data_IF_748709730323
#
_entry.id   IF_748709730323
#
_cell.length_a   1.000
_cell.length_b   1.000
_cell.length_c   1.000
_cell.angle_alpha   90.00
_cell.angle_beta   90.00
_cell.angle_gamma   90.00
#
_symmetry.space_group_name_H-M   'P 1'
#
loop_
_entity.id
_entity.type
_entity.pdbx_description
1 polymer ?
#
# COMPACT_ATOMS: atom_id res chain seq x y z
N UNK A 1 5.90 -4.09 17.03
CA UNK A 1 4.87 -3.52 18.12
C UNK A 1 3.68 -2.55 17.08
N UNK A 2 4.22 -1.53 16.12
CA UNK A 2 3.52 -0.89 15.22
C UNK A 2 2.19 -1.30 14.68
N UNK A 3 2.84 -2.39 14.16
CA UNK A 3 1.66 -3.22 13.01
C UNK A 3 0.61 -3.81 13.78
N UNK A 4 0.58 -3.97 15.08
CA UNK A 4 -0.31 -4.09 16.07
C UNK A 4 -1.48 -3.69 16.35
N UNK A 5 -1.21 -2.35 16.46
CA UNK A 5 -1.89 -1.25 16.97
C UNK A 5 -3.45 -1.42 16.28
N UNK A 6 -4.30 -1.12 17.70
CA UNK A 6 -5.21 -1.66 17.66
C UNK A 6 -6.12 -2.90 17.26
N UNK A 7 -5.62 -3.56 17.05
CA UNK A 7 -5.22 -5.46 16.69
C UNK A 7 -5.18 -5.88 18.66
N UNK A 8 -4.18 -5.66 19.20
CA UNK A 8 -3.98 -5.98 20.27
C UNK A 8 -3.59 -4.68 21.61
N UNK A 9 -3.91 -4.44 22.53
CA UNK A 9 -3.35 -3.58 23.28
C UNK A 9 -2.13 -4.42 24.40
N UNK A 10 -1.15 -3.38 24.37
CA UNK A 10 0.39 -3.06 25.17
C UNK A 10 -0.31 -4.04 26.26
N UNK A 11 -0.95 -3.55 27.50
CA UNK A 11 -1.55 -5.22 28.27
C UNK A 11 -1.41 -6.55 27.70
N UNK A 12 -2.25 -6.41 26.67
CA UNK A 12 -2.48 -8.22 26.04
C UNK A 12 -0.81 -9.04 25.78
N UNK A 13 -0.14 -7.84 24.75
CA UNK A 13 0.79 -8.19 24.19
C UNK A 13 2.07 -8.66 25.49
N UNK A 14 1.63 -7.38 26.23
CA UNK A 14 2.68 -7.93 27.55
C UNK A 14 2.32 -9.38 28.12
N UNK A 15 1.12 -10.02 28.59
CA UNK A 15 0.63 -10.97 28.77
C UNK A 15 0.83 -11.82 27.71
N UNK A 16 0.65 -12.19 26.69
CA UNK A 16 1.99 -12.89 25.78
C UNK A 16 2.68 -13.35 25.43
N UNK A 17 3.53 -12.09 25.90
CA UNK A 17 5.13 -12.16 26.54
C UNK A 17 5.16 -13.10 27.78
N UNK A 18 4.72 -12.87 28.73
CA UNK A 18 4.76 -13.32 29.72
C UNK A 18 4.50 -14.73 29.73
N UNK A 19 3.34 -15.04 29.27
CA UNK A 19 2.71 -16.58 29.34
C UNK A 19 3.67 -17.70 27.91
N UNK A 20 4.62 -16.88 27.50
CA UNK A 20 5.64 -17.36 26.45
C UNK A 20 5.53 -17.56 25.35
N UNK A 21 3.81 -17.28 24.55
CA UNK A 21 3.47 -17.11 23.58
C UNK A 21 3.91 -16.71 22.69
N UNK A 22 4.61 -15.31 22.99
CA UNK A 22 5.32 -14.70 21.98
C UNK A 22 6.46 -13.88 22.37
N UNK A 23 7.73 -13.82 21.96
CA UNK A 23 8.80 -13.11 22.61
C UNK A 23 9.28 -11.76 21.00
N UNK A 24 9.99 -11.29 22.01
CA UNK A 24 11.05 -10.11 21.20
C UNK A 24 12.13 -10.69 20.52
N UNK A 25 11.93 -10.62 19.04
CA UNK A 25 13.43 -11.38 18.30
C UNK A 25 14.68 -10.43 18.95
N UNK A 26 15.36 -10.81 19.32
CA UNK A 26 16.96 -10.27 19.98
C UNK A 26 17.44 -9.03 18.63
N UNK A 27 17.47 -9.64 17.60
CA UNK A 27 17.97 -8.20 16.57
C UNK A 27 17.68 -7.17 16.20
N UNK A 28 16.08 -7.63 16.00
CA UNK A 28 14.82 -6.86 14.92
C UNK A 28 14.27 -6.34 16.14
N UNK A 29 13.95 -6.69 16.88
CA UNK A 29 12.91 -5.98 18.00
C UNK A 29 11.65 -6.73 17.42
N UNK A 30 11.41 -7.14 16.74
CA UNK A 30 9.96 -8.14 16.17
C UNK A 30 9.83 -9.02 16.88
N UNK A 31 8.59 -8.79 16.96
CA UNK A 31 7.46 -10.11 17.75
C UNK A 31 7.70 -11.09 16.92
N UNK A 32 7.63 -12.40 17.98
CA UNK A 32 7.95 -14.03 17.16
C UNK A 32 7.17 -14.39 17.72
N UNK A 33 6.67 -15.67 16.93
CA UNK A 33 5.62 -16.63 18.10
C UNK A 33 7.07 -17.95 18.56
N UNK A 34 6.80 -18.22 19.89
CA UNK A 34 7.25 -19.13 20.48
C UNK A 34 7.25 -20.98 19.62
N UNK A 35 7.58 -21.66 20.49
CA UNK A 35 7.21 -23.04 20.27
C UNK A 35 5.82 -23.42 20.72
N UNK A 36 5.87 -22.74 21.94
CA UNK A 36 4.54 -22.79 22.09
C UNK A 36 3.26 -22.08 21.86
N UNK A 37 3.59 -20.66 21.56
CA UNK A 37 2.75 -20.25 20.55
C UNK A 37 2.35 -20.53 19.35
N UNK A 38 2.81 -21.30 18.89
CA UNK A 38 2.96 -21.56 17.70
C UNK A 38 2.01 -23.08 17.67
N UNK A 39 2.26 -23.88 18.57
CA UNK A 39 1.60 -25.00 18.77
C UNK A 39 -0.39 -24.52 18.95
N UNK A 40 -0.45 -23.46 20.04
CA UNK A 40 -1.39 -22.72 20.36
C UNK A 40 -2.33 -22.83 18.86
N UNK A 41 -1.70 -22.06 18.05
CA UNK A 41 -2.23 -21.60 16.54
C UNK A 41 -2.82 -22.55 15.90
N UNK A 42 -1.80 -23.60 15.58
CA UNK A 42 -2.08 -25.03 15.10
C UNK A 42 -2.93 -25.63 15.80
N UNK A 43 -3.41 -25.60 17.29
CA UNK A 43 -4.40 -26.74 17.45
C UNK A 43 -5.63 -25.98 17.76
N UNK A 44 -5.97 -24.42 17.47
CA UNK A 44 -7.22 -23.64 17.86
C UNK A 44 -7.24 -23.39 16.19
N UNK A 45 -6.22 -23.06 15.09
CA UNK A 45 -7.09 -22.97 13.26
C UNK A 45 -7.07 -24.19 12.55
N UNK A 46 -6.52 -24.82 13.28
CA UNK A 46 -6.63 -26.89 12.80
C UNK A 46 -5.52 -26.75 11.61
N UNK A 47 -4.95 -25.58 11.46
CA UNK A 47 -3.35 -25.27 9.96
C UNK A 47 -2.88 -25.66 10.65
N UNK A 48 -1.68 -26.58 9.89
CA UNK A 48 -0.34 -26.51 9.63
C UNK A 48 0.06 -24.98 9.55
N UNK A 49 0.56 -24.61 10.87
CA UNK A 49 1.27 -22.76 10.77
C UNK A 49 2.41 -23.58 10.22
N UNK A 50 3.45 -23.45 9.34
CA UNK A 50 4.69 -23.83 8.42
C UNK A 50 5.08 -23.59 9.77
N UNK A 51 6.58 -24.36 9.88
CA UNK A 51 7.52 -23.94 11.13
C UNK A 51 8.10 -22.95 10.39
N UNK A 52 8.03 -21.80 11.20
CA UNK A 52 8.98 -20.64 11.18
C UNK A 52 10.13 -21.16 10.99
N UNK A 53 10.79 -21.54 9.78
CA UNK A 53 12.46 -21.56 9.41
C UNK A 53 13.31 -20.20 10.12
N UNK A 54 13.86 -20.61 11.16
CA UNK A 54 14.71 -19.85 11.75
C UNK A 54 15.49 -19.10 10.84
N UNK A 55 15.50 -17.99 10.42
CA UNK A 55 16.13 -17.75 9.81
C UNK A 55 17.20 -16.37 10.27
N UNK A 56 18.86 -16.52 10.37
CA UNK A 56 19.39 -15.47 10.89
C UNK A 56 19.91 -14.64 9.73
N UNK A 57 19.51 -14.21 8.55
CA UNK A 57 19.96 -13.64 7.75
C UNK A 57 19.32 -12.32 8.33
N UNK A 58 19.75 -10.90 8.15
CA UNK A 58 19.14 -9.82 8.02
C UNK A 58 18.20 -9.82 6.62
N UNK A 59 18.87 -9.66 5.50
CA UNK A 59 18.09 -9.80 4.76
C UNK A 59 16.33 -10.42 4.38
N UNK A 60 16.64 -11.68 5.20
CA UNK A 60 15.23 -11.92 5.59
C UNK A 60 14.30 -11.73 6.60
N UNK A 61 15.19 -11.10 7.83
CA UNK A 61 14.07 -10.58 8.40
C UNK A 61 13.59 -9.13 7.92
N UNK A 62 14.16 -8.47 7.47
CA UNK A 62 13.86 -6.90 6.74
C UNK A 62 12.89 -7.50 5.90
N UNK A 63 13.16 -8.57 4.77
CA UNK A 63 11.80 -8.34 4.33
C UNK A 63 10.89 -9.38 4.87
N UNK A 64 10.56 -9.96 6.20
CA UNK A 64 9.45 -9.88 6.88
C UNK A 64 8.89 -9.04 7.28
N UNK A 65 10.04 -8.00 7.87
CA UNK A 65 9.27 -6.81 8.33
C UNK A 65 8.45 -6.17 7.21
N UNK A 66 9.07 -5.96 5.96
CA UNK A 66 8.05 -5.00 5.11
C UNK A 66 7.00 -5.77 4.45
N UNK A 67 6.93 -7.33 4.60
CA UNK A 67 5.36 -7.99 4.62
C UNK A 67 4.64 -7.83 5.53
N UNK A 68 4.75 -7.91 6.85
CA UNK A 68 4.44 -7.57 7.86
C UNK A 68 3.68 -6.37 8.07
N UNK A 69 4.63 -5.24 7.73
CA UNK A 69 3.88 -4.00 7.23
C UNK A 69 2.76 -3.89 6.66
N UNK A 70 3.26 -4.46 5.06
CA UNK A 70 2.08 -4.52 3.95
C UNK A 70 1.24 -5.13 4.31
N UNK A 71 0.84 -6.16 5.24
CA UNK A 71 0.11 -7.32 5.63
C UNK A 71 -0.95 -6.51 6.72
N UNK A 72 -0.15 -5.63 7.73
CA UNK A 72 -1.22 -4.71 8.41
C UNK A 72 -1.71 -3.72 7.99
N UNK A 73 -0.84 -3.43 7.06
CA UNK A 73 -1.70 -1.74 6.18
C UNK A 73 -3.16 -2.21 5.49
N UNK A 74 -3.25 -3.74 5.06
CA UNK A 74 -4.01 -4.29 3.96
C UNK A 74 -4.88 -4.66 5.32
N UNK A 75 -5.02 -5.00 6.48
CA UNK A 75 -5.67 -5.79 7.61
C UNK A 75 -6.35 -3.96 8.15
N UNK A 76 -5.98 -3.18 8.40
CA UNK A 76 -6.74 -1.87 8.89
C UNK A 76 -7.63 -1.52 7.54
N UNK A 77 -7.02 -1.84 6.32
CA UNK A 77 -7.87 -1.46 4.98
C UNK A 77 -8.94 -2.38 4.70
N UNK A 78 -9.03 -3.08 5.66
CA UNK A 78 -10.16 -4.14 5.84
C UNK A 78 -10.01 -5.05 4.78
N UNK A 79 -8.53 -5.55 4.60
CA UNK A 79 -9.01 -6.78 3.00
C UNK A 79 -8.35 -7.30 3.83
N UNK A 80 -8.77 -8.58 3.58
CA UNK A 80 -8.30 -10.05 4.02
C UNK A 80 -7.46 -10.61 3.81
N UNK A 81 -6.39 -10.67 4.67
CA UNK A 81 -4.90 -11.01 4.65
C UNK A 81 -4.77 -12.49 5.16
N UNK A 82 -5.38 -13.33 4.87
CA UNK A 82 -5.43 -14.56 5.82
C UNK A 82 -5.75 -15.48 4.79
N UNK A 83 -5.82 -15.28 3.27
CA UNK A 83 -5.61 -16.21 2.13
C UNK A 83 -4.93 -17.04 2.30
N UNK A 84 -5.18 -18.70 2.58
CA UNK A 84 -4.03 -19.61 2.19
C UNK A 84 -3.89 -20.46 1.66
N UNK A 85 -4.83 -19.68 -0.14
CA UNK A 85 -4.23 -20.42 -1.28
C UNK A 85 -5.02 -19.46 -2.18
N UNK A 86 -4.40 -19.41 -3.34
CA UNK A 86 -4.86 -18.91 -4.46
C UNK A 86 -6.34 -18.52 -5.15
N UNK A 87 -6.80 -19.92 -4.19
CA UNK A 87 -8.30 -19.63 -4.47
C UNK A 87 -9.12 -18.79 -4.00
N UNK A 88 -9.02 -18.35 -2.61
CA UNK A 88 -9.45 -17.06 -1.83
C UNK A 88 -9.18 -16.34 -2.43
N UNK A 89 -8.49 -15.86 -3.34
CA UNK A 89 -8.51 -14.79 -4.30
C UNK A 89 -9.73 -14.31 -5.26
N UNK A 90 -10.36 -15.31 -5.41
CA UNK A 90 -11.96 -14.87 -5.51
C UNK A 90 -13.03 -13.96 -4.38
N UNK A 91 -12.11 -13.97 -3.35
CA UNK A 91 -13.12 -13.41 -2.20
C UNK A 91 -12.74 -11.94 -2.13
N UNK A 92 -13.22 -11.57 -3.03
CA UNK A 92 -12.38 -9.54 -2.86
C UNK A 92 -13.27 -9.05 -1.54
N UNK A 93 -12.46 -8.60 -1.01
CA UNK A 93 -10.90 -7.50 -0.88
C UNK A 93 -10.37 -8.71 -0.21
N UNK A 94 -9.33 -9.04 -1.17
CA UNK A 94 -8.05 -10.46 -0.44
C UNK A 94 -6.75 -9.53 -1.19
N UNK A 95 -6.31 -10.62 -0.01
CA UNK A 95 -4.27 -10.37 -0.27
C UNK A 95 -3.85 -11.42 -0.32
N UNK A 96 -2.87 -12.34 -1.04
CA UNK A 96 -2.26 -13.29 -0.81
C UNK A 96 -0.75 -13.18 -0.70
N UNK A 97 -0.14 -13.18 0.48
CA UNK A 97 1.31 -13.31 0.38
C UNK A 97 1.85 -14.41 -0.69
N UNK A 98 3.13 -13.95 -1.13
CA UNK A 98 4.12 -14.92 -2.31
C UNK A 98 4.75 -15.48 -1.16
N UNK A 99 4.97 -15.41 -0.14
CA UNK A 99 6.06 -16.04 0.80
C UNK A 99 5.02 -17.38 1.79
N UNK A 100 3.31 -17.13 1.33
CA UNK A 100 3.24 -18.77 1.46
C UNK A 100 3.18 -19.64 0.59
N UNK A 101 3.49 -19.33 -0.25
CA UNK A 101 3.91 -20.58 -1.06
C UNK A 101 4.91 -21.16 -1.48
N UNK A 102 5.87 -19.63 -1.02
CA UNK A 102 7.27 -20.14 -1.06
C UNK A 102 8.26 -21.10 -0.30
N UNK A 103 7.24 -21.69 0.74
CA UNK A 103 7.70 -22.74 1.53
C UNK A 103 7.11 -24.22 0.91
N UNK A 104 6.81 -24.25 0.08
CA UNK A 104 6.13 -25.73 -0.40
C UNK A 104 7.47 -26.38 -1.51
N UNK A 105 7.98 -27.04 -1.81
CA UNK A 105 8.89 -27.71 -2.50
C UNK A 105 9.06 -27.50 -3.84
N UNK A 106 8.48 -26.74 -4.56
CA UNK A 106 7.61 -26.04 -5.69
C UNK A 106 7.23 -24.80 -5.93
N UNK A 107 8.06 -23.68 -6.29
CA UNK A 107 7.93 -22.43 -5.55
C UNK A 107 7.84 -22.10 -7.42
N UNK A 108 6.44 -21.51 -7.53
CA UNK A 108 5.74 -21.27 -8.29
C UNK A 108 6.23 -19.52 -8.68
N UNK A 109 6.52 -19.32 -8.09
CA UNK A 109 7.05 -17.99 -8.29
C UNK A 109 8.65 -17.77 -8.72
N UNK A 110 9.06 -18.96 -8.52
CA UNK A 110 10.51 -18.66 -9.09
C UNK A 110 11.44 -17.22 -8.81
N UNK A 111 12.01 -16.71 -9.18
CA UNK A 111 13.32 -15.46 -8.16
C UNK A 111 12.13 -14.30 -8.53
N UNK A 112 10.90 -14.03 -8.98
CA UNK A 112 10.67 -12.57 -8.92
C UNK A 112 10.39 -11.90 -7.61
N UNK A 113 10.11 -11.06 -7.27
CA UNK A 113 9.87 -9.79 -6.38
C UNK A 113 8.55 -9.53 -5.92
N UNK A 114 7.74 -10.07 -6.63
CA UNK A 114 6.14 -10.12 -6.45
C UNK A 114 5.95 -10.36 -4.82
N UNK A 115 6.07 -9.55 -4.13
CA UNK A 115 5.68 -9.65 -2.82
C UNK A 115 4.10 -10.54 -2.21
N UNK A 116 3.02 -10.06 -2.49
CA UNK A 116 1.59 -10.48 -2.91
C UNK A 116 1.14 -10.17 -4.43
N UNK A 117 -0.19 -10.92 -4.17
CA UNK A 117 -1.14 -10.57 -5.02
C UNK A 117 -2.50 -10.09 -4.10
N UNK A 118 -3.06 -8.99 -4.57
CA UNK A 118 -4.33 -8.77 -4.13
C UNK A 118 -5.28 -8.78 -5.15
N UNK A 119 -6.37 -8.84 -5.02
CA UNK A 119 -7.95 -8.83 -5.74
C UNK A 119 -8.59 -7.56 -4.46
N UNK A 120 -8.91 -6.56 -5.10
CA UNK A 120 -9.27 -5.57 -4.79
C UNK A 120 -10.44 -4.57 -5.81
N UNK A 121 -11.54 -5.25 -5.31
CA UNK A 121 -12.72 -4.12 -6.75
C UNK A 121 -12.72 -4.78 -7.64
N UNK A 122 -12.27 -6.48 -8.04
CA UNK A 122 -12.41 -6.86 -9.23
C UNK A 122 -11.24 -6.64 -10.17
N UNK A 123 -10.21 -6.22 -8.95
CA UNK A 123 -8.87 -6.09 -10.07
C UNK A 123 -7.70 -7.15 -9.42
N UNK A 124 -7.23 -7.23 -10.28
CA UNK A 124 -5.96 -7.99 -9.83
C UNK A 124 -4.84 -7.49 -9.75
N UNK A 125 -3.52 -7.00 -8.66
CA UNK A 125 -2.60 -6.26 -8.65
C UNK A 125 -1.62 -7.43 -8.34
N UNK A 126 -0.34 -6.81 -8.87
CA UNK A 126 0.63 -7.94 -8.44
C UNK A 126 1.67 -6.93 -7.37
N UNK A 127 1.75 -7.16 -6.15
CA UNK A 127 2.23 -6.02 -5.19
C UNK A 127 3.84 -6.33 -5.06
N UNK A 128 4.85 -5.25 -5.16
CA UNK A 128 5.78 -5.11 -5.13
C UNK A 128 6.22 -4.41 -4.04
N UNK A 129 7.18 -4.61 -2.83
CA UNK A 129 7.75 -3.54 -1.93
C UNK A 129 9.02 -3.04 -2.21
N UNK A 130 8.99 -1.98 -2.56
CA UNK A 130 10.10 -0.76 -3.00
C UNK A 130 10.58 -0.01 -2.23
N UNK A 131 11.75 -0.39 -2.11
CA UNK A 131 12.62 0.30 -0.94
C UNK A 131 13.78 0.55 -1.25
N UNK A 132 14.81 1.31 -0.66
CA UNK A 132 16.16 1.32 -0.73
C UNK A 132 17.23 -0.07 -0.32
N UNK A 133 17.72 -0.41 -1.76
CA UNK A 133 18.62 -1.41 -1.34
C UNK A 133 18.28 -2.51 -2.07
N UNK A 134 16.64 -2.19 -2.42
CA UNK A 134 16.46 -3.86 -3.16
C UNK A 134 16.73 -3.31 -4.67
N UNK A 135 17.40 -4.33 -4.92
CA UNK A 135 18.58 -4.22 -6.19
C UNK A 135 17.35 -4.35 -7.58
N UNK A 136 17.80 -4.70 -8.80
CA UNK A 136 17.04 -4.57 -10.13
C UNK A 136 16.22 -5.81 -10.00
N UNK A 137 14.81 -5.70 -10.90
CA UNK A 137 13.87 -6.78 -10.97
C UNK A 137 13.72 -7.07 -12.71
N UNK A 138 13.63 -8.78 -12.81
CA UNK A 138 13.27 -8.78 -14.14
C UNK A 138 12.05 -8.97 -14.74
N UNK A 139 11.39 -7.40 -15.38
CA UNK A 139 10.13 -7.37 -15.64
C UNK A 139 9.05 -8.22 -16.99
N UNK A 140 9.92 -9.15 -17.13
CA UNK A 140 9.37 -9.74 -18.67
C UNK A 140 9.12 -11.29 -17.35
N UNK A 141 10.11 -11.69 -16.34
CA UNK A 141 9.75 -12.87 -15.45
C UNK A 141 8.89 -12.60 -14.36
N UNK A 142 8.38 -11.47 -14.11
CA UNK A 142 7.38 -10.48 -13.34
C UNK A 142 6.46 -10.28 -13.92
N UNK A 143 5.87 -10.52 -15.23
CA UNK A 143 5.67 -10.17 -16.10
C UNK A 143 4.55 -11.63 -16.09
N UNK A 144 5.65 -12.51 -16.54
CA UNK A 144 4.88 -14.16 -16.88
C UNK A 144 4.55 -14.60 -15.84
N UNK A 145 5.26 -14.83 -14.11
CA UNK A 145 4.58 -14.90 -13.13
C UNK A 145 3.21 -14.56 -12.94
N UNK A 146 3.23 -13.21 -12.49
CA UNK A 146 1.22 -12.96 -13.04
C UNK A 146 0.78 -13.47 -13.24
N UNK A 147 0.98 -13.29 -14.53
CA UNK A 147 0.00 -14.23 -15.26
C UNK A 147 -0.65 -15.27 -14.86
N UNK A 148 0.66 -16.08 -14.99
CA UNK A 148 0.51 -17.55 -14.48
C UNK A 148 -0.35 -17.58 -13.37
N UNK A 149 0.21 -16.85 -12.45
CA UNK A 149 -0.47 -17.50 -11.16
C UNK A 149 -1.94 -16.47 -11.00
N UNK A 150 -2.31 -15.67 -11.87
CA UNK A 150 -3.74 -15.28 -12.28
C UNK A 150 -4.67 -15.86 -13.63
N UNK A 151 -4.05 -16.95 -14.20
CA UNK A 151 -4.62 -16.89 -15.13
C UNK A 151 -5.78 -17.30 -15.36
N UNK A 152 -6.29 -18.22 -13.81
CA UNK A 152 -7.97 -18.76 -14.16
C UNK A 152 -8.76 -17.57 -13.79
N UNK A 153 -8.76 -16.22 -13.23
CA UNK A 153 -9.33 -15.03 -13.22
C UNK A 153 -9.05 -14.27 -14.71
N UNK A 154 -9.42 -15.22 -15.62
CA UNK A 154 -9.41 -14.11 -17.15
C UNK A 154 -9.99 -12.62 -17.23
N UNK A 155 -11.20 -12.89 -16.84
CA UNK A 155 -11.73 -11.44 -17.06
C UNK A 155 -11.67 -10.48 -16.11
N UNK A 156 -10.84 -10.72 -15.02
CA UNK A 156 -10.14 -9.87 -14.24
C UNK A 156 -9.18 -8.81 -14.85
N UNK A 157 -9.41 -7.46 -14.48
CA UNK A 157 -8.42 -6.17 -14.76
C UNK A 157 -7.50 -6.86 -13.93
N UNK A 158 -6.17 -6.04 -14.26
CA UNK A 158 -4.67 -6.71 -13.68
C UNK A 158 -4.26 -5.27 -13.89
N UNK A 159 -3.37 -5.04 -12.36
CA UNK A 159 -2.48 -3.59 -12.13
C UNK A 159 -1.33 -4.30 -11.70
N UNK A 160 -0.35 -2.94 -11.51
CA UNK A 160 0.56 -3.35 -10.06
C UNK A 160 0.34 -2.46 -8.88
N UNK A 161 0.59 -2.52 -7.80
CA UNK A 161 1.01 -2.13 -6.45
C UNK A 161 2.14 -1.73 -6.12
N UNK A 162 2.96 -1.03 -6.60
CA UNK A 162 4.22 -0.51 -5.74
C UNK A 162 4.22 0.23 -4.22
N UNK A 163 4.16 -0.97 -3.50
CA UNK A 163 4.08 -0.51 -2.03
C UNK A 163 5.72 -0.32 -1.27
N UNK A 164 5.51 0.90 -0.92
CA UNK A 164 6.70 1.04 0.48
C UNK A 164 6.39 1.82 1.71
N UNK A 165 7.39 1.87 2.77
CA UNK A 165 7.18 2.62 3.95
C UNK A 165 6.28 3.81 3.80
N UNK A 166 6.72 4.80 2.99
CA UNK A 166 6.06 5.84 2.57
C UNK A 166 6.14 6.26 1.37
N UNK A 167 5.08 7.30 0.61
CA UNK A 167 4.87 7.62 -0.55
C UNK A 167 6.67 8.33 -1.03
N UNK A 168 6.94 9.18 0.14
CA UNK A 168 8.19 9.59 -0.53
C UNK A 168 10.02 8.45 -0.89
N UNK A 169 9.82 8.10 -0.05
CA UNK A 169 10.45 6.45 -0.44
C UNK A 169 10.41 5.73 -1.73
N UNK A 170 9.21 5.37 -2.16
CA UNK A 170 8.92 5.18 -3.44
C UNK A 170 9.14 5.85 -4.33
N UNK A 171 8.76 7.05 -4.35
CA UNK A 171 9.55 8.35 -5.71
C UNK A 171 10.63 8.09 -5.35
N UNK A 172 11.32 8.47 -4.64
CA UNK A 172 12.69 8.04 -4.49
C UNK A 172 13.62 7.37 -5.24
N UNK A 173 13.23 5.89 -4.88
CA UNK A 173 13.60 4.50 -5.68
C UNK A 173 12.78 4.63 -7.49
N UNK A 174 11.78 5.17 -7.36
CA UNK A 174 11.35 5.36 -8.85
C UNK A 174 11.72 6.54 -9.63
N UNK A 175 12.61 7.54 -8.87
CA UNK A 175 13.59 8.49 -9.58
C UNK A 175 14.62 7.94 -10.44
N UNK A 176 15.31 6.88 -9.77
CA UNK A 176 16.40 5.90 -10.23
C UNK A 176 16.27 5.17 -11.13
N UNK A 177 17.41 5.92 -12.29
CA UNK A 177 17.36 4.99 -13.62
C UNK A 177 19.00 4.14 -14.15
N UNK A 178 18.98 3.29 -14.63
CA UNK A 178 20.26 2.78 -15.26
C UNK A 178 19.70 2.41 -16.87
N UNK A 179 20.59 3.33 -17.43
CA UNK A 179 20.86 3.37 -18.84
C UNK A 179 21.09 1.92 -19.37
N UNK A 180 21.81 0.73 -18.45
CA UNK A 180 22.64 -0.12 -18.75
C UNK A 180 21.08 -1.22 -19.61
N UNK A 181 21.23 -1.57 -20.61
CA UNK A 181 20.47 -2.60 -21.30
C UNK A 181 20.92 -4.25 -20.65
N UNK A 182 19.94 -4.55 -19.39
CA UNK A 182 19.98 -5.15 -19.16
C UNK A 182 19.06 -6.14 -19.09
N UNK A 183 19.18 -7.48 -18.68
CA UNK A 183 17.36 -8.27 -18.18
C UNK A 183 17.02 -7.67 -16.85
N UNK A 184 17.57 -7.43 -15.99
CA UNK A 184 17.92 -6.67 -14.75
C UNK A 184 17.33 -5.14 -14.83
N UNK A 185 16.09 -4.53 -14.34
CA UNK A 185 15.62 -2.97 -14.96
C UNK A 185 15.69 -2.35 -13.17
N UNK A 186 16.14 -1.11 -12.99
CA UNK A 186 15.40 -0.32 -11.29
C UNK A 186 13.95 -0.86 -11.64
N UNK A 187 13.22 -0.05 -10.22
CA UNK A 187 12.09 0.00 -10.28
C UNK A 187 11.47 1.18 -10.60
N UNK A 188 12.32 2.15 -11.24
CA UNK A 188 11.94 3.29 -12.07
C UNK A 188 11.87 3.21 -13.81
N UNK A 189 12.86 2.04 -14.34
CA UNK A 189 12.52 1.36 -15.71
C UNK A 189 11.27 0.75 -15.79
N UNK A 190 11.23 0.62 -14.63
CA UNK A 190 10.03 -0.35 -14.27
C UNK A 190 8.27 0.20 -14.83
N UNK A 191 8.41 1.38 -14.25
CA UNK A 191 7.67 2.19 -13.42
C UNK A 191 7.28 2.49 -14.87
N UNK A 192 8.17 2.48 -15.40
CA UNK A 192 8.28 3.72 -17.05
C UNK A 192 7.83 2.90 -17.87
N UNK A 193 8.21 1.78 -17.97
CA UNK A 193 8.05 0.66 -19.29
C UNK A 193 6.99 0.05 -19.08
N UNK A 194 6.26 -0.42 -18.10
CA UNK A 194 5.12 -1.01 -17.87
C UNK A 194 3.56 -0.18 -18.42
N UNK A 195 2.74 -1.39 -19.30
CA UNK A 195 1.44 -0.73 -20.03
C UNK A 195 0.30 -0.66 -18.84
N UNK A 196 0.89 -2.02 -17.82
CA UNK A 196 -0.46 -2.27 -16.88
C UNK A 196 -0.68 -0.53 -15.87
N UNK A 197 -1.61 -0.52 -15.49
CA UNK A 197 -1.32 0.76 -14.59
C UNK A 197 -0.89 0.19 -12.87
N UNK A 198 0.08 1.43 -12.52
CA UNK A 198 1.00 1.17 -11.40
C UNK A 198 0.13 1.70 -10.22
N UNK A 199 -0.27 2.03 -9.29
CA UNK A 199 -0.58 2.41 -7.97
C UNK A 199 0.73 2.36 -6.90
N UNK A 200 0.86 3.63 -6.86
CA UNK A 200 1.71 3.73 -5.19
C UNK A 200 0.70 3.50 -4.14
N UNK A 201 1.79 2.35 -3.18
CA UNK A 201 1.34 2.49 -1.64
C UNK A 201 1.95 2.12 -0.88
N UNK A 202 1.95 3.79 0.20
CA UNK A 202 2.08 3.74 1.50
C UNK A 202 1.87 2.97 2.31
N UNK A 203 2.77 1.88 2.90
CA UNK A 203 2.68 0.70 4.41
C UNK A 203 1.99 1.68 5.49
N UNK A 204 0.98 2.86 5.36
CA UNK A 204 0.61 3.30 6.40
C UNK A 204 -0.47 3.77 6.99
N UNK A 205 -1.52 5.01 7.88
CA UNK A 205 -2.52 4.69 8.22
C UNK A 205 -3.72 5.32 6.40
N UNK A 206 -2.88 6.42 5.56
CA UNK A 206 -3.21 6.46 4.25
C UNK A 206 -3.07 5.19 3.84
N UNK A 207 -2.27 4.45 3.26
CA UNK A 207 -2.29 3.61 2.49
C UNK A 207 -3.56 2.58 2.59
N UNK A 208 -3.89 2.38 4.05
CA UNK A 208 -5.17 1.52 4.89
C UNK A 208 -6.08 2.23 3.91
N UNK A 209 -6.51 3.24 4.25
CA UNK A 209 -7.57 3.87 3.62
C UNK A 209 -7.75 3.92 2.09
N UNK A 210 -6.37 3.91 1.46
CA UNK A 210 -6.52 3.77 -0.19
C UNK A 210 -6.82 2.00 -0.38
N UNK A 211 -6.31 1.43 0.57
CA UNK A 211 -6.63 -0.06 -0.31
C UNK A 211 -8.30 0.12 0.41
N UNK A 212 -9.21 0.50 1.41
CA UNK A 212 -10.08 0.31 1.97
C UNK A 212 -11.35 0.96 0.48
N UNK A 213 -10.59 2.19 -0.15
CA UNK A 213 -11.33 2.86 -1.31
C UNK A 213 -11.05 1.42 -2.44
N UNK A 214 -10.05 1.69 -2.79
CA UNK A 214 -9.92 0.63 -4.02
C UNK A 214 -10.57 -1.22 -4.11
N UNK A 215 -10.63 -1.14 -2.71
CA UNK A 215 -11.42 -2.45 -2.58
C UNK A 215 -13.02 -2.47 -2.65
N UNK A 216 -13.36 -1.41 -3.10
CA UNK A 216 -14.66 -0.85 -3.72
C UNK A 216 -14.74 -0.96 -5.30
N UNK A 217 -15.44 -1.64 -5.71
CA UNK A 217 -16.02 -1.78 -7.02
C UNK A 217 -16.21 -0.61 -8.04
N UNK A 218 -15.76 -0.31 -8.90
CA UNK A 218 -15.82 1.23 -9.77
C UNK A 218 -15.51 1.92 -8.49
N UNK A 219 -15.17 2.01 -7.36
CA UNK A 219 -14.62 3.18 -6.18
C UNK A 219 -14.57 4.57 -7.12
N UNK A 220 -13.76 4.77 -8.03
CA UNK A 220 -13.82 6.17 -8.93
C UNK A 220 -14.32 6.24 -9.35
N UNK A 221 -15.70 6.07 -9.85
CA UNK A 221 -17.04 6.79 -10.09
C UNK A 221 -18.21 6.99 -8.80
N UNK A 222 -17.47 5.81 -7.90
CA UNK A 222 -18.35 6.12 -6.88
C UNK A 222 -18.10 7.10 -5.91
N UNK A 223 -16.98 7.23 -5.82
CA UNK A 223 -16.09 8.27 -4.52
C UNK A 223 -15.86 9.89 -5.66
N UNK A 224 -16.12 9.93 -6.69
CA UNK A 224 -15.90 11.44 -7.53
C UNK A 224 -17.32 11.70 -7.29
N UNK A 225 -18.41 11.12 -7.41
CA UNK A 225 -20.38 11.33 -7.59
C UNK A 225 -20.41 11.80 -6.02
N UNK A 226 -19.75 10.93 -4.96
CA UNK A 226 -19.81 11.43 -3.21
C UNK A 226 -19.11 12.52 -2.98
N UNK A 227 -18.03 12.76 -3.69
CA UNK A 227 -17.31 14.03 -3.30
C UNK A 227 -17.48 15.48 -4.15
N UNK A 228 -17.93 15.11 -5.45
CA UNK A 228 -18.68 16.51 -6.52
C UNK A 228 -20.45 16.91 -6.42
N UNK A 229 -20.63 15.82 -5.53
CA UNK A 229 -22.53 15.84 -5.41
C UNK A 229 -23.19 16.42 -5.90
N UNK A 230 -23.82 17.71 -6.14
CA UNK A 230 -24.54 17.80 -7.15
C UNK A 230 -23.44 18.54 -8.30
N UNK A 231 -22.74 19.31 -8.36
CA UNK A 231 -21.61 19.78 -8.94
C UNK A 231 -20.99 18.30 -9.58
N UNK A 232 -21.30 17.37 -9.62
CA UNK A 232 -20.80 16.01 -10.49
C UNK A 232 -21.63 16.23 -12.36
N UNK A 233 -20.29 16.19 -12.88
CA UNK A 233 -20.68 16.26 -14.24
C UNK A 233 -20.21 14.81 -14.84
N UNK A 234 -20.77 14.15 -15.99
CA UNK A 234 -19.85 12.83 -16.57
C UNK A 234 -19.09 13.41 -17.68
N UNK A 235 -17.72 12.91 -17.33
CA UNK A 235 -16.62 13.14 -18.13
C UNK A 235 -16.52 12.85 -19.84
N UNK A 236 -16.55 13.35 -20.78
CA UNK A 236 -16.32 13.13 -22.03
C UNK A 236 -16.69 11.69 -22.54
N UNK A 237 -16.79 11.17 -23.37
CA UNK A 237 -16.65 9.87 -23.75
C UNK A 237 -15.72 9.39 -24.57
N UNK A 238 -14.73 10.34 -25.10
CA UNK A 238 -13.40 10.55 -26.12
C UNK A 238 -12.39 10.67 -25.18
N UNK A 239 -12.59 11.10 -23.73
CA UNK A 239 -11.49 11.08 -22.98
C UNK A 239 -11.98 10.38 -21.53
N UNK A 240 -11.12 8.74 -21.85
CA UNK A 240 -11.50 8.23 -20.31
C UNK A 240 -10.79 8.11 -19.14
N UNK A 241 -9.62 9.21 -19.31
CA UNK A 241 -8.24 9.27 -17.92
C UNK A 241 -9.33 10.64 -16.89
N UNK A 242 -10.33 10.87 -17.82
CA UNK A 242 -11.16 11.90 -16.77
C UNK A 242 -12.27 11.27 -16.18
N UNK A 243 -12.50 11.95 -14.51
CA UNK A 243 -13.61 10.77 -13.87
C UNK A 243 -14.77 12.00 -13.98
N UNK A 244 -14.72 13.22 -13.96
CA UNK A 244 -16.02 14.07 -14.07
C UNK A 244 -14.99 15.61 -14.87
N UNK A 245 -16.42 16.23 -14.95
CA UNK A 245 -16.05 18.09 -15.38
C UNK A 245 -16.44 18.44 -13.65
N UNK A 246 -15.54 19.30 -13.30
CA UNK A 246 -15.72 19.57 -12.23
C UNK A 246 -15.84 21.46 -12.54
N UNK A 247 -17.12 22.06 -12.25
CA UNK A 247 -16.56 23.68 -12.46
C UNK A 247 -16.07 24.23 -14.08
N UNK A 248 -16.34 23.14 -15.34
CA UNK A 248 -15.94 22.89 -16.43
C UNK A 248 -14.29 22.88 -16.40
N UNK A 249 -13.58 21.96 -15.22
CA UNK A 249 -12.38 21.78 -15.42
C UNK A 249 -12.36 19.91 -15.28
N UNK A 250 -11.17 19.14 -15.71
CA UNK A 250 -10.89 17.98 -15.86
C UNK A 250 -11.33 17.34 -14.52
N UNK A 251 -11.65 16.35 -13.89
CA UNK A 251 -11.63 15.88 -12.77
C UNK A 251 -10.63 14.38 -12.22
N UNK A 252 -9.92 14.57 -11.97
CA UNK A 252 -9.04 13.28 -11.50
C UNK A 252 -9.15 12.56 -10.02
N UNK A 253 -9.85 11.48 -10.12
CA UNK A 253 -9.92 11.01 -8.55
C UNK A 253 -8.69 9.99 -8.51
N UNK A 254 -7.84 10.75 -7.42
CA UNK A 254 -6.42 10.35 -7.45
C UNK A 254 -6.00 9.57 -6.15
N UNK A 255 -7.31 9.24 -5.27
CA UNK A 255 -6.98 7.95 -3.76
C UNK A 255 -6.25 6.91 -4.11
N UNK A 256 -6.05 6.20 -5.59
CA UNK A 256 -5.48 5.23 -5.58
C UNK A 256 -3.87 5.30 -6.54
N UNK A 257 -3.75 6.51 -6.08
CA UNK A 257 -2.08 6.75 -6.26
C UNK A 257 -1.36 6.68 -7.59
N UNK A 258 -2.53 6.01 -9.32
CA UNK A 258 -1.88 6.31 -10.07
C UNK A 258 -1.52 7.51 -11.01
N UNK A 259 0.15 8.19 -10.61
CA UNK A 259 0.01 9.23 -10.99
C UNK A 259 0.78 9.50 -12.42
N UNK A 260 0.46 8.45 -13.11
CA UNK A 260 0.75 8.40 -14.47
C UNK A 260 -0.63 9.08 -15.70
N UNK A 261 -1.81 8.06 -14.70
CA UNK A 261 -3.20 8.72 -15.21
C UNK A 261 -3.05 10.10 -15.09
N UNK A 262 -2.66 11.23 -13.55
CA UNK A 262 -2.33 12.41 -13.68
C UNK A 262 -2.10 13.13 -15.08
N UNK A 263 -0.79 12.32 -15.05
CA UNK A 263 -0.34 12.90 -16.22
C UNK A 263 -0.56 12.74 -17.62
N UNK A 264 -1.28 11.89 -17.72
CA UNK A 264 -1.99 11.92 -18.88
C UNK A 264 -3.33 12.64 -19.07
N UNK A 265 -4.32 12.69 -17.76
CA UNK A 265 -5.41 13.75 -17.71
C UNK A 265 -4.62 15.50 -17.86
N UNK A 266 -3.61 15.50 -17.53
CA UNK A 266 -3.16 16.77 -17.77
C UNK A 266 -2.58 16.69 -19.42
N UNK A 267 -1.93 16.06 -19.92
CA UNK A 267 -1.59 15.95 -21.54
C UNK A 267 -3.08 16.34 -22.00
N UNK A 268 -4.15 14.91 -21.78
CA UNK A 268 -5.25 15.48 -22.67
C UNK A 268 -6.06 16.83 -22.55
N UNK A 269 -6.10 17.33 -20.60
CA UNK A 269 -6.57 18.92 -20.98
C UNK A 269 -5.77 19.78 -21.85
N UNK A 270 -4.39 19.72 -21.52
CA UNK A 270 -3.32 20.59 -22.93
C UNK A 270 -3.92 20.21 -24.29
N UNK A 271 -4.30 19.43 -24.61
CA UNK A 271 -4.21 18.91 -25.94
C UNK A 271 -6.04 19.07 -26.59
N UNK A 272 -6.62 19.63 -25.35
CA UNK A 272 -8.06 20.44 -25.68
C UNK A 272 -7.65 22.21 -25.39
N UNK A 273 -6.60 22.77 -25.11
CA UNK A 273 -6.91 24.23 -24.78
C UNK A 273 -6.77 24.40 -23.41
N UNK A 274 -7.31 23.61 -22.15
CA UNK A 274 -7.53 23.94 -21.01
C UNK A 274 -6.13 23.63 -20.31
N UNK A 275 -5.88 24.90 -19.42
CA UNK A 275 -4.03 24.90 -18.63
C UNK A 275 -4.29 24.05 -17.79
N UNK A 276 -5.11 23.56 -16.87
CA UNK A 276 -5.55 23.46 -15.59
C UNK A 276 -6.54 22.34 -15.19
N UNK A 277 -6.24 20.81 -14.67
CA UNK A 277 -7.05 19.87 -14.30
C UNK A 277 -7.70 20.22 -12.43
N UNK A 278 -8.60 19.93 -12.22
CA UNK A 278 -8.69 19.52 -10.94
C UNK A 278 -8.54 17.95 -10.24
N UNK A 279 -7.63 18.08 -9.07
CA UNK A 279 -7.41 16.50 -8.59
C UNK A 279 -7.58 16.32 -7.53
N UNK A 280 -8.72 14.75 -6.89
CA UNK A 280 -8.90 14.23 -5.32
C UNK A 280 -8.40 13.72 -4.99
N UNK A 281 -7.56 13.57 -4.07
CA UNK A 281 -6.82 12.84 -3.11
C UNK A 281 -7.17 12.75 -1.43
N UNK A 282 -6.65 11.33 -0.95
CA UNK A 282 -6.41 11.57 0.37
C UNK A 282 -5.69 13.01 1.27
N UNK A 283 -5.30 13.33 2.20
CA UNK A 283 -4.78 14.41 2.89
C UNK A 283 -3.56 13.79 2.69
N UNK A 284 -2.98 12.61 3.01
CA UNK A 284 -1.91 11.95 2.96
C UNK A 284 -0.96 12.00 1.61
N UNK A 285 -1.66 11.80 0.31
CA UNK A 285 -1.10 11.47 -0.40
C UNK A 285 -1.44 13.02 -1.00
N UNK A 286 -2.20 14.25 -0.54
CA UNK A 286 -2.28 15.57 -1.21
C UNK A 286 -0.72 16.06 -0.85
N UNK A 287 -0.55 15.75 0.62
CA UNK A 287 0.80 16.28 1.34
C UNK A 287 2.10 15.90 0.76
N UNK A 288 1.65 14.64 0.86
CA UNK A 288 3.26 14.14 0.46
C UNK A 288 3.82 13.83 -1.21
N UNK A 289 2.61 14.11 -1.77
CA UNK A 289 3.03 13.54 -3.18
C UNK A 289 2.61 14.63 -4.40
N UNK A 290 1.06 15.10 -4.40
CA UNK A 290 0.54 15.71 -4.99
C UNK A 290 0.72 17.33 -5.25
N UNK A 291 1.07 18.07 -3.81
CA UNK A 291 1.09 19.47 -3.49
C UNK A 291 3.10 19.41 -4.06
N UNK A 292 3.94 18.36 -3.74
CA UNK A 292 5.09 18.67 -4.17
C UNK A 292 5.56 18.24 -6.03
N UNK A 293 4.67 16.94 -6.26
CA UNK A 293 4.90 16.67 -7.81
C UNK A 293 4.18 17.83 -8.95
N UNK A 294 3.23 18.39 -8.43
CA UNK A 294 2.20 19.69 -9.09
C UNK A 294 2.42 21.02 -8.37
N UNK A 295 3.64 21.31 -8.03
CA UNK A 295 3.20 22.75 -7.42
C UNK A 295 3.38 23.96 -7.94
N UNK A 296 2.99 23.67 -9.60
CA UNK A 296 2.41 24.75 -10.52
C UNK A 296 0.94 24.64 -10.38
N UNK A 297 0.36 25.67 -9.11
CA UNK A 297 -1.27 25.54 -9.71
C UNK A 297 -1.74 26.18 -10.71
N UNK A 298 -0.84 26.37 -12.01
CA UNK A 298 -1.93 26.31 -13.29
C UNK A 298 -1.72 25.17 -14.08
N UNK A 299 -1.26 23.93 -13.40
CA UNK A 299 -1.40 22.70 -13.77
C UNK A 299 -2.49 21.75 -13.25
N UNK A 300 -2.45 21.80 -11.67
CA UNK A 300 -3.08 21.03 -11.30
C UNK A 300 -3.77 22.15 -9.97
N UNK A 301 -4.66 21.64 -9.60
CA UNK A 301 -5.66 22.23 -8.22
C UNK A 301 -5.92 21.23 -7.66
N UNK A 302 -4.85 21.04 -6.41
CA UNK A 302 -5.57 19.60 -5.41
C UNK A 302 -6.73 19.91 -4.44
N UNK A 303 -7.12 18.82 -4.11
CA UNK A 303 -8.13 18.71 -3.15
C UNK A 303 -8.19 17.83 -2.28
N UNK A 304 -8.84 17.77 -1.38
CA UNK A 304 -8.34 16.60 -0.30
C UNK A 304 -9.89 16.56 0.09
N UNK A 305 -10.09 14.76 -0.27
CA UNK A 305 -11.58 14.49 -0.02
C UNK A 305 -11.50 14.09 1.90
N UNK A 306 -12.62 14.66 1.59
CA UNK A 306 -13.02 14.22 3.02
C UNK A 306 -13.83 13.07 3.60
N UNK A 307 -14.14 12.31 4.89
CA UNK A 307 -14.28 11.67 5.75
C UNK A 307 -15.56 11.32 5.31
N UNK A 308 -16.46 11.89 5.12
CA UNK A 308 -17.77 11.79 4.62
C UNK A 308 -17.83 11.19 3.51
N UNK A 309 -17.43 11.82 2.58
CA UNK A 309 -17.31 11.00 1.02
C UNK A 309 -16.44 9.61 0.71
N UNK A 310 -15.67 9.58 2.01
CA UNK A 310 -14.98 8.13 1.71
C UNK A 310 -16.08 7.47 2.63
N UNK A 311 -16.47 7.70 4.09
CA UNK A 311 -17.48 6.29 4.37
C UNK A 311 -18.29 7.02 3.56
N UNK A 312 -19.13 7.18 2.70
CA UNK A 312 -20.15 7.07 1.93
C UNK A 312 -20.02 5.67 0.90
N UNK A 313 -18.93 5.69 0.48
CA UNK A 313 -18.17 4.75 -0.77
C UNK A 313 -17.69 3.74 0.30
N UNK A 314 -17.09 3.63 1.05
CA UNK A 314 -16.38 2.39 1.91
C UNK A 314 -17.43 2.12 3.05
N UNK A 315 -18.85 2.78 3.25
CA UNK A 315 -19.29 2.05 4.30
C UNK A 315 -18.72 1.88 5.49
N UNK A 316 -17.48 2.96 5.84
CA UNK A 316 -16.76 3.20 7.04
C UNK A 316 -16.33 4.02 7.08
N UNK A 317 -15.68 4.38 8.28
CA UNK A 317 -15.38 5.66 8.61
C UNK A 317 -13.49 5.42 8.32
N UNK A 318 -12.75 6.66 7.78
CA UNK A 318 -11.31 6.43 7.45
C UNK A 318 -10.67 5.99 8.56
N UNK A 319 -9.60 6.11 8.93
CA UNK A 319 -8.42 6.07 9.85
C UNK A 319 -7.71 6.98 9.65
N UNK A 320 -7.73 7.91 11.04
CA UNK A 320 -7.65 9.39 11.03
C UNK A 320 -5.99 9.28 10.45
N UNK A 321 -5.87 10.60 9.59
CA UNK A 321 -4.78 10.96 9.27
C UNK A 321 -3.52 10.86 10.41
N UNK A 322 -2.72 10.68 10.50
CA UNK A 322 -1.76 11.32 11.43
C UNK A 322 -0.33 12.21 10.56
N UNK A 323 -0.23 13.60 10.35
CA UNK A 323 0.97 14.02 10.14
C UNK A 323 2.17 12.89 10.56
N UNK A 324 3.23 13.23 9.39
CA UNK A 324 4.86 12.09 10.00
C UNK A 324 5.57 13.18 11.03
N UNK A 325 4.74 14.57 11.44
CA UNK A 325 5.60 15.87 12.32
C UNK A 325 3.97 15.43 13.68
N UNK A 326 4.26 15.11 14.32
CA UNK A 326 2.88 15.88 15.47
C UNK A 326 3.70 16.80 15.97
N UNK A 327 2.92 17.95 16.32
CA UNK A 327 3.42 18.71 17.49
C UNK A 327 3.17 18.60 18.64
N UNK A 328 3.51 18.51 20.00
CA UNK A 328 3.47 18.22 21.58
C UNK A 328 3.65 19.47 22.05
N UNK A 329 2.67 19.98 22.91
CA UNK A 329 2.80 20.85 23.88
C UNK A 329 2.85 20.49 25.13
N UNK A 330 4.47 20.55 25.42
CA UNK A 330 4.62 19.61 26.74
C UNK A 330 3.82 20.44 28.28
N UNK A 331 4.33 19.83 29.23
CA UNK A 331 3.56 20.22 30.37
C UNK A 331 3.59 21.75 31.05
N UNK A 332 5.07 22.31 30.27
CA UNK A 332 5.84 23.57 30.66
C UNK A 332 5.42 24.47 29.28
N UNK A 333 4.39 24.30 28.51
CA UNK A 333 4.07 25.18 27.30
C UNK A 333 4.78 25.11 26.05
N UNK A 334 5.92 24.40 26.14
CA UNK A 334 6.80 24.33 24.56
C UNK A 334 6.14 23.39 23.71
N UNK A 335 6.53 24.29 22.72
CA UNK A 335 6.13 23.27 21.45
C UNK A 335 6.94 22.14 21.08
N UNK A 336 7.16 20.71 20.58
CA UNK A 336 8.29 20.16 20.11
C UNK A 336 7.69 19.28 18.90
N UNK A 337 8.60 18.86 17.83
CA UNK A 337 7.69 18.52 17.24
C UNK A 337 8.41 16.75 17.04
N UNK A 338 7.95 15.59 17.79
CA UNK A 338 8.08 14.76 17.48
C UNK A 338 7.05 13.60 16.35
N UNK A 339 8.06 12.37 16.54
CA UNK A 339 7.53 11.39 15.18
C UNK A 339 6.43 11.22 16.37
N UNK A 340 4.97 10.81 15.77
CA UNK A 340 3.78 10.47 15.88
C UNK A 340 3.86 9.07 16.73
N UNK A 341 5.31 8.42 16.94
CA UNK A 341 5.66 7.28 17.82
C UNK A 341 6.76 6.77 18.22
N UNK A 342 7.47 8.16 19.20
CA UNK A 342 9.10 7.57 20.12
C UNK A 342 8.46 6.32 20.83
N UNK A 343 8.78 4.95 20.09
CA UNK A 343 9.52 4.09 20.59
C UNK A 343 10.16 4.52 22.13
N UNK A 344 9.21 3.79 23.04
CA UNK A 344 10.04 4.36 24.54
C UNK A 344 11.44 3.65 24.49
N UNK A 345 12.76 4.02 23.57
CA UNK A 345 13.93 3.45 23.74
C UNK A 345 13.80 3.25 25.35
N UNK A 346 14.63 2.43 25.78
CA UNK A 346 15.21 2.19 27.32
C UNK A 346 16.09 3.35 27.28
N UNK A 347 15.99 4.37 28.33
CA UNK A 347 17.08 5.34 28.49
C UNK A 347 18.43 4.54 28.91
N UNK A 348 19.31 4.44 28.13
CA UNK A 348 20.88 4.36 28.59
C UNK A 348 20.75 4.56 29.97
N UNK A 349 21.24 3.45 31.06
CA UNK A 349 21.78 3.95 32.11
C UNK A 349 23.00 4.22 31.74
N UNK A 350 23.40 5.62 31.78
CA UNK A 350 24.91 5.59 31.88
C UNK A 350 25.35 4.91 33.25
N UNK A 351 26.47 4.30 33.85
CA UNK A 351 27.70 4.02 34.11
C UNK A 351 28.86 4.43 34.02
#
# INVERSE_FOLDING_TARGET
PRHLRGIITDIELENLIHIGFVKHHVKSGSLVLTGKGSELVTEIFSQQVPALTKSYHNAAIQRRLRQSGMAATAYYGAVNIFSASHEELSQSPSLFLSTITRRYEMNPWGNVRIAAIANLGGTLYAVHYVCPGIGKLALTDELTAFANQTARFRDARRAFIFAGESYTDILTELEQTDKTNTKLILYGDAYRSLQLPVHLLSCNDTGAVQLQIMAVPDYRKKLTQAALKNQYQPPPKDVPVWDALFQGLPFVMAADMDLRRIDAAIRAAHGQGIKQIAVAALRGQAETVLFPCYRDPGLARVFVLTDEAISEVTGRPPLPYMPPHTQFITPKGDVIDAPPFQTHGKTGRSH
#
